data_IF_630780569300
#
_entry.id   IF_630780569300
#
_cell.length_a   1.000
_cell.length_b   1.000
_cell.length_c   1.000
_cell.angle_alpha   90.00
_cell.angle_beta   90.00
_cell.angle_gamma   90.00
#
_symmetry.space_group_name_H-M   'P 1'
#
loop_
_entity.id
_entity.type
_entity.pdbx_description
1 polymer ?
#
# COMPACT_ATOMS: atom_id res chain seq x y z
N UNK A 1 6.94 9.92 -32.06
CA UNK A 1 6.40 9.64 -33.46
C UNK A 1 6.14 11.11 -33.66
N UNK A 2 6.20 11.80 -34.60
CA UNK A 2 5.51 13.48 -35.38
C UNK A 2 4.67 12.59 -35.78
N UNK A 3 3.08 12.87 -35.90
CA UNK A 3 1.78 12.05 -36.35
C UNK A 3 1.45 13.53 -37.44
N UNK A 4 1.98 13.43 -38.44
CA UNK A 4 1.41 14.23 -39.33
C UNK A 4 -0.18 13.79 -39.53
N UNK A 5 -0.54 15.16 -39.95
CA UNK A 5 -2.03 14.98 -40.08
C UNK A 5 -2.55 13.70 -41.07
N UNK A 6 -3.90 13.46 -40.27
CA UNK A 6 -4.96 12.32 -41.30
C UNK A 6 -4.33 11.12 -41.73
N UNK A 7 -4.96 10.24 -40.82
CA UNK A 7 -5.35 8.69 -41.80
C UNK A 7 -6.84 8.68 -41.74
N UNK A 8 -7.30 8.82 -43.04
CA UNK A 8 -8.79 8.86 -42.39
C UNK A 8 -8.75 7.10 -42.88
N UNK A 9 -8.70 6.31 -41.55
CA UNK A 9 -9.25 4.96 -41.10
C UNK A 9 -10.46 5.04 -42.01
N UNK A 10 -11.21 4.50 -43.10
CA UNK A 10 -12.19 4.32 -43.80
C UNK A 10 -12.45 2.67 -43.48
N UNK A 11 -13.06 2.84 -42.51
CA UNK A 11 -14.04 1.23 -42.54
C UNK A 11 -15.33 1.83 -42.73
N UNK A 12 -16.06 1.74 -43.85
CA UNK A 12 -16.75 2.98 -44.46
C UNK A 12 -18.70 2.33 -43.86
N UNK A 13 -18.80 2.28 -42.87
CA UNK A 13 -19.85 2.08 -42.08
C UNK A 13 -20.09 2.66 -40.70
N UNK A 14 -19.14 3.27 -40.54
CA UNK A 14 -19.15 3.68 -39.01
C UNK A 14 -18.04 4.93 -39.19
N UNK A 15 -18.43 5.91 -39.52
CA UNK A 15 -17.48 7.25 -39.40
C UNK A 15 -17.47 8.00 -37.46
N UNK A 16 -16.60 6.67 -36.88
CA UNK A 16 -16.66 7.20 -35.61
C UNK A 16 -15.79 8.42 -35.07
N UNK A 17 -16.57 9.75 -35.40
CA UNK A 17 -15.67 11.33 -34.78
C UNK A 17 -14.78 11.01 -33.18
N UNK A 18 -13.90 11.12 -33.69
CA UNK A 18 -12.96 11.70 -32.55
C UNK A 18 -13.25 12.58 -31.48
N UNK A 19 -13.62 13.41 -32.35
CA UNK A 19 -14.30 15.22 -32.21
C UNK A 19 -15.45 15.27 -31.48
N UNK A 20 -16.34 15.87 -29.97
CA UNK A 20 -17.31 16.02 -29.82
C UNK A 20 -17.41 17.62 -30.51
N UNK A 21 -19.24 18.03 -29.98
CA UNK A 21 -19.65 18.82 -30.69
C UNK A 21 -18.88 20.15 -30.12
N UNK A 22 -17.62 20.15 -29.41
CA UNK A 22 -17.43 21.63 -29.10
C UNK A 22 -15.90 21.53 -29.73
N UNK A 23 -15.47 20.21 -30.83
CA UNK A 23 -14.77 20.53 -31.40
C UNK A 23 -13.08 19.93 -30.75
N UNK A 24 -13.83 19.53 -29.62
CA UNK A 24 -12.22 19.05 -28.70
C UNK A 24 -12.30 17.63 -28.82
N UNK A 25 -10.98 16.71 -28.74
CA UNK A 25 -11.08 15.53 -28.62
C UNK A 25 -11.56 14.50 -27.71
N UNK A 26 -12.59 13.57 -27.91
CA UNK A 26 -13.28 12.82 -26.97
C UNK A 26 -13.12 11.51 -27.47
N UNK A 27 -13.58 10.59 -26.55
CA UNK A 27 -13.68 9.04 -26.93
C UNK A 27 -15.14 9.19 -28.00
N UNK A 28 -15.14 8.34 -28.86
CA UNK A 28 -16.67 7.86 -29.21
C UNK A 28 -17.73 7.31 -28.54
N UNK A 29 -18.33 7.51 -28.98
CA UNK A 29 -19.82 6.84 -27.97
C UNK A 29 -20.56 6.82 -28.81
N UNK A 30 -21.34 5.49 -27.69
CA UNK A 30 -22.52 4.34 -27.97
C UNK A 30 -23.77 5.28 -28.08
N UNK A 31 -25.29 4.61 -28.77
CA UNK A 31 -26.26 5.08 -28.55
C UNK A 31 -26.90 5.59 -26.83
N UNK A 32 -26.26 4.61 -25.62
CA UNK A 32 -26.68 4.53 -24.78
C UNK A 32 -25.50 5.79 -24.42
N UNK A 33 -24.89 6.52 -24.20
CA UNK A 33 -23.95 7.42 -24.03
C UNK A 33 -22.37 6.98 -23.73
N UNK A 34 -22.12 5.48 -23.18
CA UNK A 34 -21.00 5.15 -23.49
C UNK A 34 -19.63 5.62 -23.58
N UNK A 35 -18.90 6.22 -23.30
CA UNK A 35 -18.00 6.08 -24.16
C UNK A 35 -16.70 4.80 -24.17
N UNK A 36 -16.09 4.59 -25.58
CA UNK A 36 -15.49 3.50 -25.75
C UNK A 36 -14.06 3.86 -25.91
N UNK A 37 -13.12 2.85 -25.66
CA UNK A 37 -11.53 3.00 -25.84
C UNK A 37 -11.84 2.84 -27.65
N UNK A 38 -10.80 3.47 -28.50
CA UNK A 38 -10.59 3.02 -30.01
C UNK A 38 -9.44 1.36 -29.30
N UNK A 39 -9.36 0.44 -30.84
CA UNK A 39 -8.68 -0.27 -30.14
C UNK A 39 -7.50 0.09 -32.14
N UNK A 40 -6.36 -0.48 -31.27
CA UNK A 40 -5.37 -0.78 -32.35
C UNK A 40 -4.28 -1.69 -31.73
N UNK A 41 -4.18 -2.34 -32.80
CA UNK A 41 -3.50 -3.89 -32.84
C UNK A 41 -3.59 -4.74 -31.41
N UNK A 42 -5.45 -4.35 -30.98
CA UNK A 42 -6.49 -5.49 -30.59
C UNK A 42 -5.87 -4.62 -28.84
N UNK A 43 -5.20 -3.43 -28.90
CA UNK A 43 -5.33 -2.84 -27.53
C UNK A 43 -5.86 -1.25 -27.71
N UNK A 44 -6.72 -1.31 -26.24
CA UNK A 44 -7.27 -0.17 -26.48
C UNK A 44 -6.34 1.07 -26.18
N UNK A 45 -6.38 2.69 -26.40
CA UNK A 45 -5.75 3.27 -27.22
C UNK A 45 -6.21 4.52 -25.67
N UNK A 46 -5.36 5.00 -25.35
CA UNK A 46 -5.25 6.42 -24.22
C UNK A 46 -5.53 7.28 -25.19
N UNK A 47 -7.11 8.19 -24.96
CA UNK A 47 -6.90 9.51 -25.51
C UNK A 47 -5.75 10.54 -24.75
N UNK A 48 -4.84 11.33 -25.57
CA UNK A 48 -4.26 12.86 -25.33
C UNK A 48 -5.02 13.57 -25.70
N UNK A 49 -5.21 14.79 -24.97
CA UNK A 49 -5.86 15.42 -25.00
C UNK A 49 -5.30 16.62 -24.86
N UNK A 50 -5.45 17.83 -25.70
CA UNK A 50 -4.79 19.10 -25.52
C UNK A 50 -5.58 20.26 -24.41
N UNK A 51 -4.74 20.74 -23.44
CA UNK A 51 -5.40 21.76 -22.63
C UNK A 51 -4.85 22.82 -22.42
N UNK A 52 -5.18 24.10 -22.78
CA UNK A 52 -4.72 25.45 -22.64
C UNK A 52 -3.62 25.61 -23.97
N UNK A 53 -3.42 27.05 -24.07
CA UNK A 53 -3.11 27.09 -25.25
C UNK A 53 -3.42 27.26 -26.72
N UNK A 54 -2.56 27.73 -27.52
CA UNK A 54 -2.58 27.33 -29.21
C UNK A 54 -1.69 26.24 -29.15
N UNK A 55 -2.35 25.16 -29.96
CA UNK A 55 -1.15 24.31 -30.34
C UNK A 55 0.05 24.94 -30.94
N UNK A 56 1.07 24.30 -31.05
CA UNK A 56 2.28 24.93 -30.96
C UNK A 56 3.11 26.54 -29.98
N UNK A 57 2.28 26.79 -29.04
CA UNK A 57 3.19 27.46 -27.61
C UNK A 57 3.61 26.35 -26.61
N UNK A 58 4.41 27.07 -26.20
CA UNK A 58 5.12 26.59 -24.83
C UNK A 58 3.65 26.33 -23.41
N UNK A 59 2.98 26.37 -23.91
CA UNK A 59 1.87 26.79 -22.80
C UNK A 59 0.86 25.26 -23.25
N UNK A 60 1.12 24.59 -23.74
CA UNK A 60 -0.16 23.44 -24.09
C UNK A 60 0.24 22.59 -23.35
N UNK A 61 -0.83 21.76 -22.32
CA UNK A 61 -0.40 20.54 -21.37
C UNK A 61 -1.75 19.51 -21.93
N UNK A 62 -0.80 18.35 -22.24
CA UNK A 62 -0.95 17.69 -22.93
C UNK A 62 -1.74 16.41 -21.67
N UNK A 63 -3.31 16.23 -21.67
CA UNK A 63 -3.79 15.59 -20.45
C UNK A 63 -4.65 14.23 -20.87
N UNK A 64 -4.14 12.87 -20.68
CA UNK A 64 -4.54 11.97 -20.67
C UNK A 64 -5.89 11.60 -19.65
N UNK A 65 -7.11 11.17 -20.34
CA UNK A 65 -8.05 10.40 -19.27
C UNK A 65 -8.70 9.28 -19.55
N UNK A 66 -9.29 8.58 -18.74
CA UNK A 66 -9.98 7.52 -19.60
C UNK A 66 -11.30 7.59 -19.89
N UNK A 67 -11.59 6.57 -20.32
CA UNK A 67 -13.18 6.78 -21.17
C UNK A 67 -13.80 6.88 -19.87
N UNK A 68 -15.24 7.52 -20.12
CA UNK A 68 -16.37 7.09 -19.50
C UNK A 68 -17.76 6.18 -19.62
N UNK A 69 -18.72 5.58 -18.84
CA UNK A 69 -19.70 5.32 -19.10
C UNK A 69 -20.69 6.35 -18.58
N UNK A 70 -22.38 6.15 -19.12
CA UNK A 70 -23.47 6.86 -19.17
C UNK A 70 -23.85 7.65 -17.68
N UNK A 71 -22.88 6.73 -17.07
CA UNK A 71 -23.25 7.10 -15.35
C UNK A 71 -22.09 8.26 -14.97
N UNK A 72 -20.88 8.42 -15.87
CA UNK A 72 -19.86 9.49 -15.76
C UNK A 72 -18.84 8.77 -14.84
N UNK A 73 -18.69 7.15 -14.92
CA UNK A 73 -17.77 6.44 -14.00
C UNK A 73 -16.86 6.90 -15.30
N UNK A 74 -15.22 6.51 -14.73
CA UNK A 74 -14.38 6.02 -15.94
C UNK A 74 -13.52 4.79 -16.12
N UNK A 75 -13.43 4.14 -16.45
CA UNK A 75 -12.69 2.65 -16.31
C UNK A 75 -11.65 2.67 -17.67
N UNK A 76 -10.49 1.22 -16.79
CA UNK A 76 -9.07 1.08 -17.10
C UNK A 76 -9.39 0.89 -18.83
N UNK A 77 -8.62 1.46 -19.83
CA UNK A 77 -8.35 0.69 -21.20
C UNK A 77 -7.34 -0.81 -20.77
N UNK A 78 -7.20 -1.81 -21.66
CA UNK A 78 -7.05 -2.83 -21.87
C UNK A 78 -6.16 -2.79 -22.64
N UNK A 79 -5.03 -3.63 -22.26
CA UNK A 79 -4.18 -4.62 -23.28
C UNK A 79 -4.48 -5.05 -24.15
N UNK A 80 -3.62 -5.76 -25.25
CA UNK A 80 -4.07 -7.10 -25.92
C UNK A 80 -3.95 -8.24 -25.75
N UNK A 81 -4.30 -8.21 -24.38
CA UNK A 81 -4.36 -9.54 -23.54
C UNK A 81 -5.63 -9.28 -22.37
N UNK A 82 -5.72 -8.34 -22.76
CA UNK A 82 -7.06 -7.87 -21.45
C UNK A 82 -6.91 -7.38 -20.30
N UNK A 83 -5.25 -7.24 -20.04
CA UNK A 83 -5.01 -6.84 -18.57
C UNK A 83 -5.59 -5.34 -18.88
N UNK A 84 -5.60 -4.97 -17.42
CA UNK A 84 -5.90 -2.85 -17.37
C UNK A 84 -4.16 -2.26 -17.42
N UNK A 85 -4.81 -1.11 -18.40
CA UNK A 85 -3.65 -0.12 -18.95
C UNK A 85 -4.09 1.01 -18.26
N UNK A 86 -2.93 1.47 -17.53
CA UNK A 86 -2.98 2.88 -16.62
C UNK A 86 -2.33 4.03 -17.14
N UNK A 87 -3.12 5.21 -17.24
CA UNK A 87 -2.31 6.57 -17.55
C UNK A 87 -1.59 6.46 -15.90
N UNK A 88 0.05 7.09 -16.41
CA UNK A 88 0.56 7.17 -14.86
C UNK A 88 0.11 7.76 -13.84
N UNK A 89 0.35 7.11 -12.87
CA UNK A 89 0.17 7.84 -10.98
C UNK A 89 -1.15 8.54 -11.35
N UNK A 90 -2.42 8.16 -12.53
CA UNK A 90 -3.69 8.37 -12.15
C UNK A 90 -4.67 7.45 -12.14
N UNK A 91 -5.47 7.09 -11.32
CA UNK A 91 -6.76 6.53 -11.28
C UNK A 91 -7.93 6.84 -12.00
N UNK A 92 -8.83 5.78 -12.30
CA UNK A 92 -9.80 6.17 -12.36
C UNK A 92 -10.92 6.78 -11.74
N UNK A 93 -11.70 7.52 -11.94
CA UNK A 93 -12.60 7.75 -11.02
C UNK A 93 -14.43 7.44 -11.27
N UNK A 94 -14.83 7.32 -10.21
CA UNK A 94 -16.26 7.32 -10.11
C UNK A 94 -16.85 8.31 -10.38
N UNK A 95 -18.35 8.30 -10.76
CA UNK A 95 -18.85 9.65 -10.99
C UNK A 95 -18.95 10.47 -9.58
N UNK A 96 -18.44 10.02 -8.47
CA UNK A 96 -18.52 10.94 -6.99
C UNK A 96 -17.04 11.30 -7.35
N UNK A 97 -16.21 11.31 -8.00
CA UNK A 97 -14.99 11.69 -7.93
C UNK A 97 -14.10 10.63 -6.73
N UNK A 98 -14.28 9.66 -6.43
CA UNK A 98 -14.03 8.79 -5.95
C UNK A 98 -12.92 7.54 -6.87
N UNK A 99 -11.61 6.90 -6.34
CA UNK A 99 -10.57 6.19 -7.32
C UNK A 99 -11.63 4.67 -7.08
N UNK A 100 -11.03 4.37 -8.55
CA UNK A 100 -11.50 3.31 -8.41
C UNK A 100 -10.32 2.64 -8.92
N UNK A 101 -9.57 1.59 -8.06
CA UNK A 101 -8.90 0.76 -7.64
C UNK A 101 -8.54 -0.04 -9.08
N UNK A 102 -7.38 -0.53 -9.41
CA UNK A 102 -7.17 -1.73 -10.37
C UNK A 102 -7.41 -2.84 -9.48
N UNK A 103 -8.29 -3.91 -10.22
CA UNK A 103 -8.69 -5.13 -9.79
C UNK A 103 -7.82 -6.40 -10.71
N UNK A 104 -7.12 -7.56 -9.84
CA UNK A 104 -6.57 -8.21 -10.24
C UNK A 104 -7.62 -9.18 -11.05
N UNK A 105 -6.87 -10.24 -11.63
CA UNK A 105 -8.34 -11.56 -12.44
C UNK A 105 -9.40 -12.59 -11.10
N UNK A 106 -8.79 -12.32 -9.73
CA UNK A 106 -8.98 -12.53 -8.90
C UNK A 106 -9.68 -12.49 -7.73
N UNK A 107 -9.42 -10.40 -8.45
CA UNK A 107 -10.45 -9.57 -7.90
C UNK A 107 -10.12 -9.08 -6.40
N UNK A 108 -8.54 -9.07 -6.63
CA UNK A 108 -8.14 -8.45 -5.61
C UNK A 108 -7.48 -7.04 -6.16
N UNK A 109 -7.97 -5.94 -5.43
CA UNK A 109 -7.16 -4.75 -5.74
C UNK A 109 -6.25 -4.04 -5.71
N UNK A 110 -5.41 -2.80 -5.85
CA UNK A 110 -4.36 -2.48 -5.67
C UNK A 110 -3.81 -1.34 -5.60
N UNK A 111 -2.77 -0.70 -5.21
CA UNK A 111 -2.59 0.93 -5.63
C UNK A 111 -1.81 0.79 -7.02
N UNK A 112 -1.84 1.58 -7.84
CA UNK A 112 -1.12 2.25 -8.66
C UNK A 112 0.46 2.13 -8.29
N UNK A 113 1.17 2.37 -8.64
CA UNK A 113 2.68 2.44 -8.38
C UNK A 113 3.19 3.81 -9.13
N UNK A 114 3.84 4.80 -8.13
CA UNK A 114 4.75 5.11 -8.89
C UNK A 114 6.29 5.43 -9.19
N UNK A 115 7.04 6.36 -10.22
CA UNK A 115 8.04 6.05 -10.28
C UNK A 115 9.16 5.57 -9.56
N UNK A 116 9.04 6.02 -8.31
CA UNK A 116 9.82 5.57 -6.76
C UNK A 116 9.45 4.57 -6.16
N UNK A 117 8.42 3.37 -6.95
CA UNK A 117 7.99 2.61 -5.99
C UNK A 117 7.00 2.46 -4.98
N UNK A 118 6.47 4.20 -4.74
CA UNK A 118 5.16 4.26 -3.66
C UNK A 118 3.99 4.21 -4.21
N UNK A 119 3.13 3.66 -3.63
CA UNK A 119 1.80 3.76 -3.91
C UNK A 119 1.75 4.89 -4.05
N UNK A 120 0.60 5.59 -4.77
CA UNK A 120 -0.31 6.75 -5.36
C UNK A 120 -1.40 7.13 -4.39
N UNK A 121 -1.09 7.91 -3.30
CA UNK A 121 -2.43 8.52 -2.42
C UNK A 121 -2.33 9.84 -2.80
N UNK A 122 -2.24 10.32 -3.40
CA UNK A 122 -2.72 11.66 -3.91
C UNK A 122 -2.24 11.94 -5.45
N UNK A 123 -3.32 12.33 -6.05
CA UNK A 123 -2.97 12.64 -7.72
C UNK A 123 -4.06 13.79 -7.75
N UNK A 124 -3.48 14.56 -9.08
CA UNK A 124 -4.37 15.75 -9.19
C UNK A 124 -4.89 16.71 -8.32
N UNK A 125 -6.07 17.20 -7.79
CA UNK A 125 -6.65 17.81 -6.80
C UNK A 125 -7.10 16.43 -5.75
N UNK A 126 -7.22 15.02 -6.05
CA UNK A 126 -7.64 14.76 -5.52
C UNK A 126 -6.84 13.57 -4.15
N UNK A 127 -7.09 13.31 -3.33
CA UNK A 127 -6.26 12.10 -2.08
C UNK A 127 -7.03 11.23 -1.85
N UNK A 128 -6.48 10.13 -1.84
CA UNK A 128 -7.39 9.03 -1.07
C UNK A 128 -7.90 8.73 0.19
N UNK A 129 -8.75 8.58 0.20
CA UNK A 129 -9.93 8.36 1.38
C UNK A 129 -10.64 7.16 1.55
N UNK A 130 -10.07 5.67 1.05
CA UNK A 130 -10.39 4.75 1.37
C UNK A 130 -9.16 3.54 0.88
N UNK A 131 -9.45 2.89 1.33
CA UNK A 131 -8.41 1.24 0.81
C UNK A 131 -8.54 0.47 0.24
N UNK A 132 -7.50 0.03 -0.81
CA UNK A 132 -8.11 -1.25 -2.10
C UNK A 132 -8.10 -2.18 -1.13
N UNK A 133 -8.55 -3.32 -1.21
CA UNK A 133 -9.48 -4.44 -1.16
C UNK A 133 -9.08 -5.53 -1.53
N UNK A 134 -8.74 -6.45 -0.55
CA UNK A 134 -8.42 -8.35 -1.61
C UNK A 134 -9.80 -8.45 -1.75
N UNK A 135 -10.19 -9.42 -2.56
CA UNK A 135 -11.09 -10.19 -2.87
C UNK A 135 -11.99 -11.04 -1.44
N UNK A 136 -11.04 -11.01 -0.32
CA UNK A 136 -11.35 -11.72 0.88
C UNK A 136 -12.42 -10.35 1.31
N UNK A 137 -11.94 -9.41 1.39
CA UNK A 137 -12.59 -8.02 2.15
C UNK A 137 -11.34 -7.31 2.61
N UNK A 138 -10.68 -7.99 3.00
CA UNK A 138 -9.18 -7.50 3.66
C UNK A 138 -8.80 -6.38 2.89
N UNK A 139 -8.66 -5.20 3.57
CA UNK A 139 -8.52 -3.60 3.42
C UNK A 139 -6.35 -3.71 3.40
N UNK A 140 -6.16 -3.06 2.45
CA UNK A 140 -4.71 -3.43 1.96
C UNK A 140 -4.32 -1.64 2.41
N UNK A 141 -2.67 -1.83 3.25
CA UNK A 141 -2.32 -0.64 3.41
C UNK A 141 -1.32 0.20 1.83
N UNK A 142 -1.32 1.58 1.47
CA UNK A 142 -0.67 1.80 0.38
C UNK A 142 0.64 1.82 1.01
N UNK A 143 1.64 1.71 0.51
CA UNK A 143 3.21 1.71 1.06
C UNK A 143 3.79 2.92 0.26
N UNK A 144 5.01 3.22 1.46
CA UNK A 144 5.98 4.63 0.34
C UNK A 144 7.00 3.75 0.64
N UNK A 145 7.96 4.20 -0.29
CA UNK A 145 8.97 3.63 -0.67
C UNK A 145 9.94 4.69 0.07
N UNK A 146 11.50 4.22 0.69
CA UNK A 146 12.35 4.68 1.64
C UNK A 146 13.72 4.79 0.80
N UNK A 147 13.86 5.32 0.01
CA UNK A 147 15.41 4.63 -0.86
C UNK A 147 16.61 4.86 -0.02
N UNK A 148 16.87 5.27 1.16
CA UNK A 148 17.99 5.20 2.24
C UNK A 148 18.25 3.99 2.68
N UNK A 149 16.69 3.09 2.86
CA UNK A 149 17.34 1.50 3.32
C UNK A 149 16.45 0.31 2.44
N UNK A 150 16.42 1.13 1.50
CA UNK A 150 15.70 0.34 0.14
C UNK A 150 14.37 -0.28 0.77
N UNK A 151 13.39 0.07 0.99
CA UNK A 151 12.12 -0.46 1.75
C UNK A 151 10.87 0.34 1.82
N UNK A 152 10.02 -0.61 2.90
CA UNK A 152 8.77 0.24 2.20
C UNK A 152 8.35 -0.12 3.58
N UNK A 153 7.70 1.35 4.12
CA UNK A 153 6.68 1.61 5.01
C UNK A 153 5.18 1.46 4.56
N UNK A 154 4.10 1.03 5.22
CA UNK A 154 2.68 1.27 5.14
C UNK A 154 2.41 2.29 5.35
N UNK A 155 1.11 3.14 4.99
CA UNK A 155 0.80 4.19 5.30
C UNK A 155 -0.28 4.24 5.80
N UNK A 156 -0.38 5.54 6.54
CA UNK A 156 -2.39 6.01 6.81
C UNK A 156 -3.10 6.48 6.27
N UNK A 157 -3.85 6.03 5.51
CA UNK A 157 -5.31 6.77 4.43
C UNK A 157 -6.36 7.60 5.59
N UNK A 158 -6.34 8.92 5.05
CA UNK A 158 -7.76 9.56 5.83
C UNK A 158 -7.64 9.13 7.45
N UNK A 159 -6.56 9.16 8.35
CA UNK A 159 -6.62 9.12 9.91
C UNK A 159 -7.11 8.13 9.96
N UNK A 160 -7.67 7.20 9.26
CA UNK A 160 -8.04 5.82 9.62
C UNK A 160 -7.27 4.32 9.63
N UNK A 161 -7.50 3.47 10.14
CA UNK A 161 -7.24 2.01 10.14
C UNK A 161 -7.27 1.45 9.07
N UNK A 162 -6.63 0.60 8.20
CA UNK A 162 -7.37 -0.49 7.48
C UNK A 162 -7.63 -1.42 8.49
N UNK A 163 -8.79 -2.21 7.36
CA UNK A 163 -9.43 -3.48 8.38
C UNK A 163 -9.73 -4.73 7.72
N UNK A 164 -9.49 -5.64 8.35
CA UNK A 164 -9.90 -7.11 8.10
C UNK A 164 -11.05 -7.44 7.99
N UNK A 165 -11.64 -8.35 7.05
CA UNK A 165 -13.36 -8.79 6.33
C UNK A 165 -13.40 -9.10 7.53
N UNK A 166 -13.80 -9.14 8.87
CA UNK A 166 -14.20 -9.38 9.75
C UNK A 166 -14.58 -8.10 10.67
N UNK A 167 -14.43 -6.68 9.92
CA UNK A 167 -13.90 -5.06 10.59
C UNK A 167 -13.53 -5.19 11.35
N UNK A 168 -12.04 -6.06 11.79
CA UNK A 168 -11.06 -5.14 12.98
C UNK A 168 -10.26 -4.67 12.03
N UNK A 169 -9.75 -3.28 12.98
CA UNK A 169 -8.96 -2.70 12.23
C UNK A 169 -7.24 -3.35 12.88
N UNK A 170 -6.48 -2.74 11.63
CA UNK A 170 -5.04 -3.59 12.50
C UNK A 170 -4.29 -2.42 12.16
N UNK A 171 -2.75 -2.40 12.80
CA UNK A 171 -2.23 -1.68 12.87
C UNK A 171 -1.00 -1.63 11.56
N UNK A 172 -0.53 -0.73 10.60
CA UNK A 172 0.26 -0.49 9.41
C UNK A 172 1.56 -0.66 10.60
N UNK A 173 2.51 -1.55 9.26
CA UNK A 173 4.05 -1.47 9.39
C UNK A 173 4.67 -0.26 8.85
N UNK A 174 6.04 -0.04 10.02
CA UNK A 174 7.24 0.45 9.72
C UNK A 174 8.12 -0.40 8.12
N UNK A 175 9.27 0.28 8.20
CA UNK A 175 10.11 0.00 7.24
C UNK A 175 11.01 -1.33 7.61
N UNK A 176 10.81 -1.76 8.91
CA UNK A 176 11.47 -2.21 9.70
C UNK A 176 10.65 -3.81 10.50
N UNK A 177 9.69 -3.21 10.04
CA UNK A 177 8.06 -4.62 10.00
C UNK A 177 7.67 -4.47 11.59
N UNK A 178 8.07 -3.20 11.98
CA UNK A 178 7.36 -2.92 13.18
C UNK A 178 6.04 -2.44 13.40
N UNK A 179 4.87 -2.40 14.24
CA UNK A 179 3.84 -1.66 13.66
C UNK A 179 4.21 -0.46 14.68
N UNK A 180 3.31 0.55 13.58
CA UNK A 180 3.10 1.91 14.84
C UNK A 180 1.51 2.42 14.18
N UNK A 181 1.28 3.80 15.46
CA UNK A 181 -0.19 4.28 15.57
C UNK A 181 -0.36 5.63 15.36
N UNK A 182 -1.52 6.45 15.61
CA UNK A 182 -1.61 7.54 15.23
C UNK A 182 -2.12 7.80 16.61
N UNK A 183 -1.99 9.12 17.26
CA UNK A 183 -2.46 9.96 18.47
C UNK A 183 -3.38 10.15 17.67
N UNK A 184 -4.73 10.25 17.76
CA UNK A 184 -5.74 11.05 17.58
C UNK A 184 -6.73 11.32 18.97
N UNK A 185 -6.75 12.61 19.01
CA UNK A 185 -7.33 13.25 20.11
C UNK A 185 -8.80 13.63 19.97
N UNK A 186 -9.30 13.32 21.13
CA UNK A 186 -10.54 14.08 21.36
C UNK A 186 -11.12 15.06 22.20
N UNK A 187 -11.82 16.32 22.39
CA UNK A 187 -11.47 16.75 23.72
C UNK A 187 -9.98 17.12 24.26
N UNK A 188 -8.41 17.34 23.52
CA UNK A 188 -7.64 17.64 23.77
C UNK A 188 -7.40 15.73 24.94
N UNK A 189 -7.93 15.08 24.61
CA UNK A 189 -7.66 13.82 25.37
C UNK A 189 -7.21 12.79 24.14
N UNK A 190 -6.27 11.86 24.74
CA UNK A 190 -5.97 10.50 23.95
C UNK A 190 -7.46 9.80 23.36
N UNK A 191 -8.29 9.71 22.13
CA UNK A 191 -9.41 8.64 22.06
C UNK A 191 -8.65 7.60 22.32
N UNK A 192 -8.57 6.58 22.78
CA UNK A 192 -7.31 5.71 23.16
C UNK A 192 -8.43 4.42 22.54
N UNK A 193 -10.14 4.13 22.26
CA UNK A 193 -10.45 3.22 21.23
C UNK A 193 -9.86 3.55 19.86
N UNK A 194 -9.92 4.82 19.90
CA UNK A 194 -9.52 5.59 18.18
C UNK A 194 -7.95 4.96 17.90
N UNK A 195 -7.35 5.57 18.71
CA UNK A 195 -5.63 5.70 18.65
C UNK A 195 -5.55 4.21 18.57
N UNK A 196 -5.67 2.96 19.39
CA UNK A 196 -5.10 2.02 19.90
C UNK A 196 -6.14 1.10 19.77
N UNK A 197 -7.30 1.00 18.80
CA UNK A 197 -8.48 -0.16 18.89
C UNK A 197 -7.48 -1.59 18.79
N UNK A 198 -6.38 -2.21 19.48
CA UNK A 198 -6.03 -3.59 19.33
C UNK A 198 -5.02 -3.59 20.42
N UNK A 199 -4.82 -2.28 21.59
CA UNK A 199 -3.86 -2.13 22.76
C UNK A 199 -2.52 -1.55 22.01
N UNK A 200 -1.30 -2.29 22.42
CA UNK A 200 -0.38 -1.71 22.22
C UNK A 200 0.12 -2.18 20.57
N UNK A 201 0.80 -1.14 20.15
CA UNK A 201 1.51 -1.83 18.86
C UNK A 201 2.44 -2.50 19.02
N UNK A 202 3.35 -3.66 18.09
CA UNK A 202 4.12 -4.68 18.38
C UNK A 202 5.55 -4.51 17.57
N UNK A 203 6.50 -4.90 17.70
CA UNK A 203 7.90 -5.04 17.14
C UNK A 203 7.52 -6.31 16.10
N UNK A 204 8.07 -6.45 15.04
CA UNK A 204 8.37 -7.39 14.54
C UNK A 204 8.54 -8.93 15.25
N UNK A 205 9.43 -8.72 16.24
CA UNK A 205 9.27 -9.81 17.43
C UNK A 205 8.85 -10.20 18.59
N UNK A 206 7.12 -9.28 18.42
CA UNK A 206 6.69 -9.37 19.49
C UNK A 206 6.74 -8.75 20.43
N UNK A 207 7.74 -7.79 20.62
CA UNK A 207 7.91 -6.52 21.53
C UNK A 207 6.73 -5.28 21.94
N UNK A 208 6.39 -5.35 23.07
CA UNK A 208 5.57 -4.15 23.11
C UNK A 208 6.03 -3.17 23.12
N UNK A 209 5.40 -1.81 21.96
CA UNK A 209 6.08 -0.44 21.54
C UNK A 209 5.03 0.40 22.38
N UNK A 210 5.50 1.23 23.44
CA UNK A 210 4.25 2.00 24.54
C UNK A 210 4.46 3.41 23.29
N UNK A 211 3.71 3.95 23.27
CA UNK A 211 3.54 4.95 22.08
C UNK A 211 4.55 5.99 23.24
N UNK A 212 4.69 7.18 22.39
CA UNK A 212 5.00 8.34 22.40
C UNK A 212 4.21 9.74 22.61
N UNK A 213 3.39 9.82 23.26
CA UNK A 213 2.57 11.58 23.51
C UNK A 213 3.15 12.60 24.58
N UNK A 214 2.96 13.35 23.39
CA UNK A 214 3.26 14.85 24.39
C UNK A 214 5.08 15.00 24.74
N UNK A 215 6.00 13.75 23.82
CA UNK A 215 7.73 13.83 23.99
C UNK A 215 7.52 12.38 25.81
N UNK A 216 6.07 11.68 26.37
CA UNK A 216 6.28 11.19 27.14
C UNK A 216 5.88 9.54 26.93
N UNK A 217 6.58 8.56 27.68
CA UNK A 217 5.41 7.20 27.24
C UNK A 217 4.17 7.45 27.51
N UNK A 218 3.15 6.45 26.74
CA UNK A 218 1.74 6.66 27.26
C UNK A 218 1.25 5.09 27.48
N UNK A 219 1.10 5.23 28.86
CA UNK A 219 0.66 3.66 29.24
C UNK A 219 -0.74 3.54 29.30
N UNK A 220 -0.97 2.49 28.39
CA UNK A 220 -2.78 1.94 28.08
C UNK A 220 -3.56 1.85 29.56
N UNK A 221 -4.56 2.14 30.10
CA UNK A 221 -5.34 1.62 31.18
C UNK A 221 -5.57 0.48 31.35
N UNK A 222 -6.37 -0.26 29.69
CA UNK A 222 -6.88 -1.67 29.91
C UNK A 222 -6.37 -2.26 28.60
N UNK A 223 -4.68 -3.05 29.09
CA UNK A 223 -4.44 -4.10 28.46
C UNK A 223 -4.04 -4.83 28.69
N UNK A 224 -3.88 -5.95 28.15
CA UNK A 224 -2.97 -7.31 28.96
C UNK A 224 -2.36 -7.42 27.32
N UNK A 225 -0.82 -7.65 27.83
CA UNK A 225 -0.36 -7.35 29.24
C UNK A 225 -0.24 -6.06 29.74
N UNK A 226 -0.08 -5.86 31.12
CA UNK A 226 0.02 -4.76 31.75
C UNK A 226 1.81 -4.15 31.34
N UNK A 227 1.80 -3.25 31.09
CA UNK A 227 3.35 -2.80 30.93
C UNK A 227 3.50 -1.55 31.85
N UNK A 228 4.40 -1.17 32.67
CA UNK A 228 4.57 0.16 33.17
C UNK A 228 5.95 0.65 32.97
N UNK A 229 6.95 1.75 33.60
CA UNK A 229 8.03 2.62 33.37
C UNK A 229 9.34 1.49 33.31
N UNK A 230 9.58 0.55 33.95
CA UNK A 230 10.48 -0.41 34.71
C UNK A 230 10.37 -1.57 33.27
N UNK A 231 9.58 -1.91 32.86
CA UNK A 231 9.96 -2.56 31.36
C UNK A 231 10.32 -1.92 30.05
N UNK A 232 10.37 -0.44 30.22
CA UNK A 232 11.07 0.34 29.09
C UNK A 232 12.30 0.32 28.76
N UNK A 233 12.87 -0.48 27.62
CA UNK A 233 14.26 -0.72 27.74
C UNK A 233 15.05 0.48 26.77
N UNK A 234 14.09 1.55 25.92
CA UNK A 234 14.76 2.30 25.59
C UNK A 234 13.76 3.05 24.25
N UNK A 235 14.80 3.65 23.38
CA UNK A 235 13.58 4.46 22.35
C UNK A 235 13.84 3.23 21.12
N UNK A 236 12.67 3.17 20.12
CA UNK A 236 12.53 2.29 19.30
C UNK A 236 12.73 3.37 17.71
N UNK A 237 13.58 2.71 16.73
CA UNK A 237 13.82 4.36 15.84
C UNK A 237 12.87 3.63 14.69
N UNK A 238 12.94 5.03 13.97
CA UNK A 238 12.44 4.64 13.12
C UNK A 238 12.90 6.19 12.17
N UNK A 239 12.52 5.58 10.82
CA UNK A 239 13.43 6.29 9.28
C UNK A 239 12.47 8.08 9.76
N UNK A 240 10.88 8.23 9.76
CA UNK A 240 10.23 9.44 9.80
C UNK A 240 10.54 10.05 11.36
N UNK A 241 10.66 9.17 12.53
CA UNK A 241 10.33 10.13 13.60
C UNK A 241 11.48 9.66 14.73
N UNK A 242 12.79 9.26 14.13
CA UNK A 242 13.87 8.93 15.08
C UNK A 242 13.58 8.08 15.59
N UNK A 243 14.16 8.04 17.19
CA UNK A 243 13.82 7.61 18.35
C UNK A 243 12.33 7.94 19.26
N UNK A 244 11.53 8.07 18.57
CA UNK A 244 9.99 8.01 19.23
C UNK A 244 9.52 7.42 20.09
N UNK A 245 9.01 6.76 19.72
CA UNK A 245 8.58 5.28 20.71
C UNK A 245 9.92 4.91 21.38
N UNK A 246 8.70 4.03 22.59
CA UNK A 246 9.73 3.25 23.04
C UNK A 246 9.68 1.87 23.14
N UNK A 247 10.16 1.24 22.93
CA UNK A 247 10.92 -0.21 23.41
C UNK A 247 10.80 -0.62 24.92
N UNK A 248 9.96 -2.26 24.71
CA UNK A 248 9.68 -2.62 26.20
C UNK A 248 10.69 -4.29 25.99
N UNK A 249 10.65 -4.51 27.29
CA UNK A 249 10.64 -6.24 27.75
C UNK A 249 9.76 -6.69 27.37
N UNK A 250 8.53 -6.85 27.61
CA UNK A 250 7.41 -7.43 27.77
C UNK A 250 7.07 -7.77 25.89
N UNK A 251 6.73 -8.86 26.05
CA UNK A 251 6.17 -9.49 24.64
C UNK A 251 4.72 -9.70 24.66
N UNK A 252 3.79 -9.06 23.90
CA UNK A 252 2.63 -9.38 23.03
C UNK A 252 1.94 -10.78 23.37
N UNK A 253 0.70 -10.83 24.02
CA UNK A 253 -0.29 -12.21 23.30
C UNK A 253 -0.69 -12.57 22.20
N UNK A 254 -0.43 -11.44 21.34
CA UNK A 254 -0.65 -11.62 19.37
C UNK A 254 1.04 -11.73 18.99
N UNK A 255 0.65 -12.18 17.70
CA UNK A 255 2.16 -12.40 16.90
C UNK A 255 1.72 -11.03 15.79
N UNK A 256 3.16 -10.68 15.29
CA UNK A 256 3.27 -9.72 14.92
C UNK A 256 2.93 -10.33 13.58
N UNK A 257 2.63 -9.93 12.17
CA UNK A 257 2.40 -10.15 10.66
C UNK A 257 3.53 -9.99 9.59
N UNK A 258 4.27 -8.78 10.01
CA UNK A 258 5.89 -9.19 10.01
C UNK A 258 6.51 -9.93 9.90
N UNK A 259 7.50 -10.85 8.62
CA UNK A 259 8.43 -11.36 9.30
C UNK A 259 9.70 -10.82 10.19
N UNK A 260 10.34 -11.69 10.72
CA UNK A 260 11.56 -10.61 11.60
C UNK A 260 12.67 -10.13 10.69
N UNK A 261 12.48 -9.00 11.46
CA UNK A 261 14.22 -8.47 10.66
C UNK A 261 14.75 -7.41 11.97
N UNK A 262 15.74 -7.30 11.49
CA UNK A 262 16.74 -6.65 12.52
C UNK A 262 15.93 -4.94 12.73
N UNK A 263 16.38 -4.49 13.96
CA UNK A 263 15.88 -2.89 13.92
C UNK A 263 17.01 -2.50 14.77
N UNK A 264 17.00 -1.52 15.00
CA UNK A 264 17.89 -0.28 16.00
C UNK A 264 16.88 0.52 17.25
N UNK A 265 17.50 0.47 18.32
CA UNK A 265 16.50 1.22 19.25
C UNK A 265 18.34 1.44 20.31
N UNK A 266 17.62 3.15 20.76
CA UNK A 266 18.61 3.59 21.69
C UNK A 266 18.35 2.78 23.26
N UNK A 267 19.19 2.68 24.38
CA UNK A 267 18.54 2.26 25.27
C UNK A 267 18.61 2.86 26.60
N UNK A 268 18.09 2.82 27.06
CA UNK A 268 17.76 3.57 28.61
C UNK A 268 19.10 4.30 29.16
N UNK A 269 19.40 5.33 29.42
CA UNK A 269 20.43 5.92 29.51
C UNK A 269 21.80 6.11 28.83
N UNK A 270 21.61 6.02 27.57
CA UNK A 270 22.38 5.30 26.90
C UNK A 270 22.59 6.39 25.65
N UNK A 271 24.10 6.83 24.99
CA UNK A 271 24.21 8.00 23.92
C UNK A 271 24.07 7.04 22.68
N UNK A 272 24.59 5.74 22.50
CA UNK A 272 25.29 4.72 21.41
C UNK A 272 23.41 3.80 21.11
N UNK A 273 23.08 4.04 20.24
CA UNK A 273 22.33 2.57 19.52
C UNK A 273 22.87 1.29 19.69
N UNK A 274 21.98 0.19 20.38
CA UNK A 274 21.84 -1.54 19.75
C UNK A 274 21.14 -1.46 18.62
N UNK A 275 21.52 -2.76 17.74
CA UNK A 275 21.02 -3.27 16.68
C UNK A 275 20.32 -4.85 17.71
N UNK A 276 19.04 -5.32 17.64
CA UNK A 276 18.56 -6.10 17.92
C UNK A 276 18.33 -6.85 16.70
N UNK A 277 18.43 -7.89 17.16
CA UNK A 277 17.90 -9.07 16.02
C UNK A 277 16.90 -9.96 16.60
N UNK A 278 15.64 -10.44 15.80
CA UNK A 278 15.39 -11.18 16.46
C UNK A 278 15.32 -12.57 16.28
N UNK A 279 15.11 -13.34 17.26
CA UNK A 279 15.75 -14.33 17.02
C UNK A 279 14.39 -15.40 16.36
N UNK A 280 15.24 -15.84 15.25
CA UNK A 280 14.92 -16.94 14.11
C UNK A 280 13.91 -18.08 14.55
N UNK A 281 12.72 -18.00 14.79
CA UNK A 281 11.94 -19.39 15.74
C UNK A 281 11.90 -20.22 14.79
N UNK A 282 13.05 -20.70 13.72
CA UNK A 282 12.94 -21.75 12.39
C UNK A 282 15.07 -22.03 12.61
N UNK A 283 15.69 -21.64 13.17
CA UNK A 283 16.98 -22.34 13.44
C UNK A 283 17.34 -23.67 13.65
N UNK A 284 16.41 -23.65 14.80
CA UNK A 284 16.28 -24.85 15.94
C UNK A 284 16.29 -25.76 15.09
N UNK A 285 14.22 -25.41 14.29
CA UNK A 285 13.85 -26.57 13.58
C UNK A 285 14.25 -27.22 12.30
N UNK A 286 14.47 -26.62 11.50
CA UNK A 286 15.87 -26.80 10.06
C UNK A 286 17.01 -27.55 10.86
N UNK A 287 17.95 -27.37 11.94
CA UNK A 287 18.62 -28.25 12.35
C UNK A 287 18.29 -29.28 13.28
N UNK A 288 17.10 -29.40 13.39
CA UNK A 288 16.41 -30.98 14.45
C UNK A 288 15.89 -31.75 13.53
N UNK A 289 15.49 -31.47 11.98
CA UNK A 289 15.16 -31.93 10.95
C UNK A 289 16.51 -32.82 10.32
N UNK A 290 17.40 -31.59 10.00
CA UNK A 290 18.67 -32.38 9.36
C UNK A 290 19.25 -33.70 10.35
N UNK A 291 19.15 -33.21 11.72
CA UNK A 291 19.99 -34.50 12.77
C UNK A 291 18.43 -35.59 12.83
N UNK A 292 17.33 -35.35 12.12
CA UNK A 292 16.78 -36.41 12.37
C UNK A 292 16.55 -37.33 10.89
N UNK A 293 16.72 -36.87 9.90
CA UNK A 293 17.30 -37.22 8.68
C UNK A 293 18.44 -37.93 8.66
N UNK A 294 19.52 -37.62 9.22
CA UNK A 294 20.71 -37.94 9.94
C UNK A 294 20.76 -39.39 10.09
N UNK A 295 20.14 -39.40 11.07
CA UNK A 295 19.97 -40.71 12.13
C UNK A 295 18.86 -41.49 11.74
N UNK A 296 18.20 -41.24 10.85
CA UNK A 296 17.37 -42.15 10.00
C UNK A 296 18.33 -42.62 8.73
N UNK A 297 19.20 -42.21 8.00
CA UNK A 297 20.02 -42.60 7.07
C UNK A 297 21.17 -43.55 7.64
N UNK A 298 21.63 -42.97 8.71
CA UNK A 298 22.73 -44.31 9.13
C UNK A 298 21.69 -45.85 9.76
N UNK A 299 20.69 -45.68 10.40
CA UNK A 299 19.90 -47.19 10.31
C UNK A 299 19.93 -47.60 9.46
N UNK A 300 19.31 -46.87 8.02
CA UNK A 300 19.43 -47.72 6.69
C UNK A 300 20.80 -48.09 6.47
N UNK A 301 21.84 -47.23 6.54
CA UNK A 301 23.44 -47.70 6.52
C UNK A 301 23.43 -49.16 6.98
N UNK A 302 23.20 -48.92 8.44
CA UNK A 302 23.29 -50.21 9.43
C UNK A 302 22.33 -51.56 8.53
N UNK A 303 21.46 -51.05 8.51
CA UNK A 303 20.53 -52.45 7.84
C UNK A 303 20.74 -53.13 6.74
N UNK A 304 21.34 -52.56 6.04
CA UNK A 304 21.54 -52.84 4.52
C UNK A 304 23.01 -53.47 4.72
N UNK A 305 24.06 -53.61 5.58
CA UNK A 305 25.15 -53.66 5.99
C UNK A 305 24.98 -55.16 6.75
N UNK A 306 23.86 -55.50 7.32
CA UNK A 306 23.71 -56.90 7.77
C UNK A 306 23.02 -57.97 7.56
#
# INVERSE_FOLDING_TARGET
LKVDNNPSVTDSKNKQSVYGPDGKRTYPQKSNGDEYYLQFEGEDVILETTQGGVVGTRDVKIVKRYAKDASDNEFYPKDARGNPKYIESTYAIDSGGKPIFPETKDGDQFYLIGGDGSSIIEWADHSLNEYAKKKSGDEIYPTRYFEILESYKEVIVDFKYAKLSNNQPYYPLDEFGNEYTLNIYRNSQIAEPLSYPNGYPITNDNFIIVPNVDKKPYFLKHTNPKVEKENILGKIYSVIYGYNNYLTNVKATRKSRSSPKDYDYLPTGKVEKVKRRPISENRNSFIWLMIVLFVISMVFILAFKL
#
